data_IF_343427326990
#
_entry.id   IF_343427326990
#
_cell.length_a   1.000
_cell.length_b   1.000
_cell.length_c   1.000
_cell.angle_alpha   90.00
_cell.angle_beta   90.00
_cell.angle_gamma   90.00
#
_symmetry.space_group_name_H-M   'P 1'
#
loop_
_entity.id
_entity.type
_entity.pdbx_description
1 polymer ?
#
# COMPACT_ATOMS: atom_id res chain seq x y z
N UNK A 1 -24.18 -8.45 -10.82
CA UNK A 1 -23.26 -8.34 -10.35
C UNK A 1 -22.33 -8.90 -9.45
N UNK A 2 -21.13 -9.67 -10.29
CA UNK A 2 -20.25 -10.62 -9.95
C UNK A 2 -19.93 -9.88 -7.86
N UNK A 3 -20.00 -10.70 -7.29
CA UNK A 3 -19.61 -10.85 -5.73
C UNK A 3 -18.08 -10.48 -5.61
N UNK A 4 -17.14 -11.42 -6.66
CA UNK A 4 -15.71 -10.67 -6.52
C UNK A 4 -15.69 -9.70 -6.84
N UNK A 5 -16.50 -9.76 -8.23
CA UNK A 5 -16.36 -8.03 -8.38
C UNK A 5 -16.44 -6.83 -7.62
N UNK A 6 -17.54 -7.31 -6.88
CA UNK A 6 -17.68 -6.61 -5.93
C UNK A 6 -17.06 -5.88 -4.77
N UNK A 7 -16.62 -7.22 -4.12
CA UNK A 7 -15.29 -7.47 -3.29
C UNK A 7 -14.13 -6.43 -3.41
N UNK A 8 -13.56 -6.42 -4.95
CA UNK A 8 -12.41 -5.91 -5.22
C UNK A 8 -12.75 -4.78 -5.49
N UNK A 9 -14.16 -4.12 -5.20
CA UNK A 9 -14.28 -2.97 -5.47
C UNK A 9 -14.53 -1.90 -3.93
N UNK A 10 -15.14 -2.73 -3.32
CA UNK A 10 -15.36 -2.73 -1.94
C UNK A 10 -13.66 -2.50 -1.19
N UNK A 11 -12.67 -3.80 -1.63
CA UNK A 11 -11.22 -3.56 -1.23
C UNK A 11 -10.92 -2.02 -2.02
N UNK A 12 -11.06 -2.04 -2.92
CA UNK A 12 -9.94 -0.47 -3.64
C UNK A 12 -10.83 0.70 -2.96
N UNK A 13 -12.17 0.68 -2.62
CA UNK A 13 -12.59 2.21 -2.20
C UNK A 13 -12.23 1.97 -0.54
N UNK A 14 -11.95 1.40 0.16
CA UNK A 14 -11.29 1.31 1.57
C UNK A 14 -9.92 1.25 1.52
N UNK A 15 -9.06 0.43 0.51
CA UNK A 15 -7.51 0.89 0.31
C UNK A 15 -7.61 2.06 0.00
N UNK A 16 -8.01 3.16 -0.66
CA UNK A 16 -8.08 4.61 -1.25
C UNK A 16 -8.49 5.42 0.07
N UNK A 17 -9.30 5.32 0.79
CA UNK A 17 -9.59 5.65 2.17
C UNK A 17 -8.55 5.88 2.51
N UNK A 18 -8.15 4.52 3.01
CA UNK A 18 -7.32 4.28 4.65
C UNK A 18 -5.86 5.20 4.24
N UNK A 19 -5.31 4.77 2.88
CA UNK A 19 -4.26 5.85 2.36
C UNK A 19 -4.15 6.90 1.92
N UNK A 20 -5.14 6.96 0.84
CA UNK A 20 -4.64 9.05 0.60
C UNK A 20 -5.56 9.53 1.42
N UNK A 21 -6.72 9.04 2.45
CA UNK A 21 -7.09 10.24 3.50
C UNK A 21 -5.88 10.43 4.68
N UNK A 22 -5.39 10.13 5.05
CA UNK A 22 -4.15 10.15 5.99
C UNK A 22 -3.43 11.69 5.36
N UNK A 23 -3.48 11.92 4.34
CA UNK A 23 -3.37 13.15 4.20
C UNK A 23 -3.95 14.37 4.20
N UNK A 24 -5.48 13.96 4.86
CA UNK A 24 -6.20 15.42 5.10
C UNK A 24 -6.59 15.81 6.20
N UNK A 25 -6.16 14.48 7.56
CA UNK A 25 -6.48 14.77 8.86
C UNK A 25 -5.07 14.99 9.72
N UNK A 26 -4.19 16.44 9.48
CA UNK A 26 -3.73 16.45 10.46
C UNK A 26 -4.19 17.22 11.53
N UNK A 27 -5.47 16.82 12.34
CA UNK A 27 -6.09 17.76 13.28
C UNK A 27 -5.68 16.85 14.40
N UNK A 28 -5.25 17.82 15.15
CA UNK A 28 -4.90 17.02 17.11
C UNK A 28 -6.16 16.07 17.09
N UNK A 29 -5.92 14.93 17.80
CA UNK A 29 -7.10 14.10 18.70
C UNK A 29 -7.34 14.73 19.81
N UNK A 30 -8.62 15.17 19.70
CA UNK A 30 -9.29 15.54 21.13
C UNK A 30 -8.85 14.88 22.32
N UNK A 31 -8.79 13.05 22.75
CA UNK A 31 -8.42 12.49 23.91
C UNK A 31 -6.85 12.27 24.61
N UNK A 32 -6.41 12.53 23.03
CA UNK A 32 -5.02 12.65 23.49
C UNK A 32 -4.30 13.63 22.26
N UNK A 33 -4.40 14.92 22.81
CA UNK A 33 -3.68 16.25 21.94
C UNK A 33 -2.31 16.11 20.95
N UNK A 34 -1.37 15.35 21.23
CA UNK A 34 -0.21 14.66 21.00
C UNK A 34 -0.28 13.64 19.41
N UNK A 35 -1.18 13.16 19.60
CA UNK A 35 -1.53 12.13 18.03
C UNK A 35 -2.41 13.52 17.21
N UNK A 36 -2.98 12.95 15.77
CA UNK A 36 -3.33 13.66 14.98
C UNK A 36 -4.53 12.12 14.99
N UNK A 37 -5.62 12.64 14.70
CA UNK A 37 -6.83 11.70 13.57
C UNK A 37 -6.17 11.35 12.35
N UNK A 38 -5.19 11.41 11.92
CA UNK A 38 -4.36 11.04 11.06
C UNK A 38 -3.54 9.31 11.54
N UNK A 39 -2.96 9.74 12.76
CA UNK A 39 -2.47 8.36 13.22
C UNK A 39 -3.33 7.03 13.74
N UNK A 40 -4.71 8.03 14.08
CA UNK A 40 -5.73 7.02 14.44
C UNK A 40 -6.28 6.19 13.30
N UNK A 41 -6.19 6.76 12.17
CA UNK A 41 -6.78 6.18 10.86
C UNK A 41 -5.55 5.17 10.56
N UNK A 42 -4.57 5.76 10.48
CA UNK A 42 -3.30 4.58 10.19
C UNK A 42 -3.05 3.48 11.60
N UNK A 43 -3.41 3.28 12.30
CA UNK A 43 -3.98 2.59 13.16
C UNK A 43 -4.56 1.49 12.84
N UNK A 44 -5.73 1.61 12.15
CA UNK A 44 -7.19 1.08 11.91
C UNK A 44 -6.94 0.29 10.47
N UNK A 45 -5.85 1.30 9.69
CA UNK A 45 -5.71 0.72 8.23
C UNK A 45 -5.24 -1.03 8.38
N UNK A 46 -4.83 -1.49 9.34
CA UNK A 46 -3.93 -2.71 9.26
C UNK A 46 -4.88 -3.36 9.61
N UNK A 47 -6.28 -3.58 10.30
CA UNK A 47 -6.76 -3.90 11.50
C UNK A 47 -8.52 -4.15 10.04
N UNK A 48 -8.76 -3.35 9.57
CA UNK A 48 -9.73 -3.37 8.16
C UNK A 48 -8.92 -3.76 7.25
N UNK A 49 -8.16 -4.02 6.25
CA UNK A 49 -7.27 -4.15 5.17
C UNK A 49 -7.33 -5.47 4.97
N UNK A 50 -6.27 -5.97 6.48
CA UNK A 50 -5.82 -7.40 6.49
C UNK A 50 -6.86 -8.51 6.87
N UNK A 51 -8.42 -8.07 7.01
CA UNK A 51 -9.79 -8.98 6.80
C UNK A 51 -9.97 -8.97 5.70
N UNK A 52 -10.13 -7.71 5.12
CA UNK A 52 -10.24 -7.82 3.57
C UNK A 52 -9.88 -8.80 2.76
N UNK A 53 -8.41 -8.66 2.80
CA UNK A 53 -7.16 -9.73 2.10
C UNK A 53 -7.74 -10.99 2.73
N UNK A 54 -8.20 -10.96 3.47
CA UNK A 54 -8.29 -12.44 4.52
C UNK A 54 -9.44 -13.16 3.46
N UNK A 55 -10.51 -12.33 3.28
CA UNK A 55 -11.45 -12.47 2.56
C UNK A 55 -11.22 -13.10 1.19
N UNK A 56 -10.45 -11.75 0.73
CA UNK A 56 -10.19 -12.30 -0.73
C UNK A 56 -9.53 -13.67 -0.83
N UNK A 57 -8.40 -13.85 0.12
CA UNK A 57 -7.70 -14.93 0.36
C UNK A 57 -8.52 -16.55 0.22
N UNK A 58 -9.58 -16.34 0.76
CA UNK A 58 -10.43 -17.53 1.42
C UNK A 58 -11.15 -17.67 0.00
N UNK A 59 -11.76 -16.88 -0.49
CA UNK A 59 -12.61 -16.31 -2.16
C UNK A 59 -11.44 -17.17 -3.21
N UNK A 60 -9.97 -17.18 -3.40
CA UNK A 60 -9.73 -17.36 -4.31
C UNK A 60 -9.54 -19.27 -4.21
N UNK A 61 -9.81 -19.62 -3.02
CA UNK A 61 -9.49 -21.40 -3.38
C UNK A 61 -11.11 -21.82 -2.96
N UNK A 62 -11.30 -22.62 -3.77
CA UNK A 62 -13.07 -23.15 -3.51
C UNK A 62 -12.67 -25.02 -3.00
N UNK A 63 -11.70 -25.68 -3.27
CA UNK A 63 -10.80 -26.94 -2.70
C UNK A 63 -10.52 -26.95 -1.28
N UNK A 64 -10.03 -25.73 -0.62
CA UNK A 64 -9.39 -25.76 0.62
C UNK A 64 -8.17 -25.24 0.58
N UNK A 65 -7.84 -24.36 1.84
CA UNK A 65 -6.63 -23.70 1.76
C UNK A 65 -5.34 -24.67 2.44
N UNK A 66 -3.98 -24.50 1.47
CA UNK A 66 -3.14 -25.23 1.97
C UNK A 66 -2.28 -24.55 3.09
N UNK A 67 -1.97 -25.15 3.77
CA UNK A 67 -1.55 -24.70 5.07
C UNK A 67 -0.23 -23.62 4.58
N UNK A 68 0.63 -23.83 4.12
CA UNK A 68 1.68 -23.29 3.91
C UNK A 68 1.02 -21.83 3.76
N UNK A 69 0.19 -21.92 2.29
CA UNK A 69 -0.39 -20.52 2.12
C UNK A 69 -1.16 -19.76 3.07
N UNK A 70 -1.59 -20.35 3.75
CA UNK A 70 -1.94 -19.44 5.03
C UNK A 70 -1.02 -19.04 6.04
N UNK A 71 0.14 -20.20 6.28
CA UNK A 71 1.24 -19.37 7.36
C UNK A 71 1.94 -18.29 6.09
N UNK A 72 2.43 -18.09 5.01
CA UNK A 72 2.57 -17.22 4.36
C UNK A 72 2.05 -16.05 4.34
N UNK A 73 0.26 -16.37 4.24
CA UNK A 73 -0.57 -15.36 4.73
C UNK A 73 -0.43 -14.61 5.96
N UNK A 74 -0.10 -15.30 6.93
CA UNK A 74 0.06 -14.88 8.02
C UNK A 74 1.16 -14.07 8.72
N UNK A 75 2.28 -14.24 7.75
CA UNK A 75 4.03 -14.14 8.07
C UNK A 75 3.80 -12.65 7.31
N UNK A 76 2.95 -12.15 6.20
CA UNK A 76 2.84 -11.20 5.07
C UNK A 76 1.92 -10.27 5.73
N UNK A 77 1.28 -10.66 6.59
CA UNK A 77 0.02 -9.86 7.85
C UNK A 77 0.59 -9.76 8.83
N UNK A 78 1.56 -10.29 9.19
CA UNK A 78 2.26 -9.68 10.88
C UNK A 78 3.09 -8.98 9.89
N UNK A 79 3.89 -8.98 9.24
CA UNK A 79 4.82 -8.05 8.72
C UNK A 79 4.11 -6.53 8.65
N UNK A 80 3.30 -6.30 7.65
CA UNK A 80 2.40 -5.38 7.76
C UNK A 80 2.27 -4.33 9.01
N UNK A 81 1.48 -5.33 9.84
CA UNK A 81 1.33 -4.93 11.25
C UNK A 81 2.42 -4.42 12.10
N UNK A 82 3.26 -5.14 11.91
CA UNK A 82 5.03 -4.78 12.17
C UNK A 82 4.98 -3.69 12.04
N UNK A 83 5.29 -3.54 10.35
CA UNK A 83 5.84 -2.15 10.27
C UNK A 83 4.64 -0.80 10.54
N UNK A 84 3.16 -1.24 10.60
CA UNK A 84 2.45 0.19 10.84
C UNK A 84 2.56 -0.02 12.00
N UNK A 85 2.70 -0.84 13.04
CA UNK A 85 2.71 -0.06 14.54
C UNK A 85 4.14 0.37 14.91
N UNK A 86 5.14 0.20 13.86
CA UNK A 86 6.65 0.81 14.51
C UNK A 86 6.47 2.37 13.63
N UNK A 87 5.81 2.70 12.97
CA UNK A 87 5.73 3.51 11.88
C UNK A 87 4.61 4.92 12.64
N UNK A 88 3.60 4.14 13.44
CA UNK A 88 2.78 5.08 14.35
C UNK A 88 3.61 5.27 15.75
N UNK A 89 4.29 4.60 16.05
CA UNK A 89 5.16 5.00 17.43
C UNK A 89 6.25 6.14 16.57
N UNK A 90 7.10 5.72 15.94
CA UNK A 90 7.96 6.72 15.39
C UNK A 90 7.78 7.94 14.71
N UNK A 91 6.52 8.15 14.18
CA UNK A 91 6.14 9.15 13.32
C UNK A 91 5.80 9.92 14.22
N UNK A 92 5.17 9.41 15.73
CA UNK A 92 4.41 10.35 16.80
C UNK A 92 5.60 11.37 17.81
N UNK A 93 6.83 10.64 17.52
CA UNK A 93 7.85 11.19 17.97
C UNK A 93 8.31 11.97 17.15
N UNK A 94 8.96 12.00 16.14
CA UNK A 94 9.35 12.18 14.98
C UNK A 94 8.51 13.98 14.59
N UNK A 95 7.42 13.67 14.67
CA UNK A 95 6.50 15.11 14.70
C UNK A 95 6.90 15.79 15.76
N UNK A 96 7.07 15.34 17.11
CA UNK A 96 6.97 15.59 18.36
C UNK A 96 8.75 16.80 18.25
N UNK A 97 9.21 15.59 17.38
CA UNK A 97 11.10 16.28 17.80
C UNK A 97 11.09 17.37 16.84
N UNK A 98 10.31 17.66 15.67
CA UNK A 98 10.65 18.58 14.60
C UNK A 98 10.18 19.75 15.39
N UNK A 99 8.60 19.80 16.10
CA UNK A 99 7.58 20.72 16.57
C UNK A 99 8.74 21.57 17.71
N UNK A 100 9.40 20.43 18.51
CA UNK A 100 10.19 21.53 19.37
C UNK A 100 11.39 22.15 18.63
N UNK A 101 12.43 21.56 17.31
CA UNK A 101 13.46 22.20 16.71
C UNK A 101 12.44 23.44 16.06
N UNK A 102 11.55 23.46 15.47
CA UNK A 102 11.12 24.55 14.68
C UNK A 102 10.56 25.56 15.75
N UNK A 103 10.10 25.23 17.14
CA UNK A 103 10.57 26.32 18.10
C UNK A 103 11.56 26.94 18.94
N UNK A 104 12.96 26.00 18.28
CA UNK A 104 14.23 26.70 19.21
C UNK A 104 14.30 26.43 20.17
N UNK A 105 13.35 25.36 21.14
CA UNK A 105 13.62 24.91 22.12
C UNK A 105 14.90 23.75 22.49
N UNK A 106 14.83 23.08 21.35
CA UNK A 106 15.68 22.20 21.50
C UNK A 106 16.86 21.40 20.20
N UNK A 107 17.96 21.57 20.17
CA UNK A 107 18.68 20.65 19.04
C UNK A 107 18.49 19.32 18.96
N UNK A 108 17.23 18.57 18.86
CA UNK A 108 17.10 17.07 18.83
C UNK A 108 17.32 16.70 17.45
N UNK A 109 17.58 17.18 16.53
CA UNK A 109 17.42 16.93 15.39
C UNK A 109 18.55 16.00 14.91
N UNK A 110 19.81 16.76 15.72
CA UNK A 110 21.29 16.37 15.62
C UNK A 110 21.65 15.20 16.95
N UNK A 111 20.66 14.50 17.72
CA UNK A 111 21.08 13.53 18.56
C UNK A 111 20.69 11.94 17.83
N UNK A 112 21.33 10.81 18.28
CA UNK A 112 21.18 9.78 17.82
C UNK A 112 19.42 8.85 18.39
N UNK A 113 18.73 9.55 18.97
CA UNK A 113 18.01 9.37 19.08
C UNK A 113 16.93 9.55 18.15
N UNK A 114 16.76 10.65 17.49
CA UNK A 114 16.05 11.55 16.76
C UNK A 114 16.25 10.45 15.05
N UNK A 115 17.98 10.62 14.98
CA UNK A 115 17.86 9.54 13.60
C UNK A 115 18.03 7.98 13.78
N UNK A 116 17.83 7.46 15.39
CA UNK A 116 17.18 6.03 15.06
C UNK A 116 15.55 6.15 14.98
N UNK A 117 15.15 7.04 15.50
CA UNK A 117 13.73 7.18 15.61
C UNK A 117 13.51 7.90 13.99
N UNK A 118 13.47 8.30 13.02
CA UNK A 118 13.84 8.75 11.56
C UNK A 118 13.68 7.53 11.17
N UNK A 119 15.14 6.30 11.52
CA UNK A 119 15.25 5.32 10.93
C UNK A 119 14.09 4.40 10.95
N UNK A 120 13.55 4.34 12.32
CA UNK A 120 12.28 3.17 12.24
C UNK A 120 11.44 3.79 11.60
N UNK A 121 10.88 5.10 11.70
CA UNK A 121 9.56 5.68 10.98
C UNK A 121 9.86 5.54 9.24
N UNK A 122 11.16 6.26 8.96
CA UNK A 122 10.84 6.30 7.28
C UNK A 122 11.47 5.43 6.06
N UNK A 123 12.43 4.41 7.30
CA UNK A 123 12.93 3.26 6.71
C UNK A 123 12.39 1.82 6.62
N UNK A 124 12.81 1.62 7.89
CA UNK A 124 12.36 0.21 8.43
C UNK A 124 10.98 0.01 8.29
N UNK A 125 9.93 0.64 8.68
CA UNK A 125 8.45 0.36 8.94
C UNK A 125 7.95 0.19 7.68
N UNK A 126 8.53 1.50 6.89
CA UNK A 126 7.36 1.17 5.48
C UNK A 126 7.92 0.61 4.66
N UNK A 127 9.50 -0.40 4.51
CA UNK A 127 9.51 -1.56 3.88
C UNK A 127 9.10 -2.33 4.70
N UNK A 128 8.78 -2.66 5.96
CA UNK A 128 8.29 -4.41 6.29
C UNK A 128 6.79 -4.17 6.20
N UNK A 129 6.08 -3.06 5.89
CA UNK A 129 4.51 -2.95 5.60
C UNK A 129 4.27 -2.77 4.27
N UNK A 130 4.81 -2.20 3.38
CA UNK A 130 4.75 -1.81 2.06
C UNK A 130 5.14 -3.67 1.69
N UNK A 131 6.25 -4.15 2.09
CA UNK A 131 6.46 -5.87 1.46
C UNK A 131 5.52 -6.37 1.89
N UNK A 132 4.85 -6.42 3.20
CA UNK A 132 3.68 -7.09 3.64
C UNK A 132 2.31 -6.91 2.64
N UNK A 133 2.16 -5.55 2.39
CA UNK A 133 0.78 -5.17 1.52
C UNK A 133 1.19 -6.26 -0.34
N UNK A 134 2.58 -5.89 -0.60
CA UNK A 134 2.96 -6.28 -1.93
C UNK A 134 3.01 -7.84 -2.02
N UNK A 135 3.36 -8.67 -0.88
CA UNK A 135 3.65 -9.79 -0.77
C UNK A 135 1.86 -10.39 -0.39
N UNK A 136 1.04 -9.86 0.24
CA UNK A 136 -0.78 -10.37 0.25
C UNK A 136 -0.78 -10.40 -1.38
N UNK A 137 -0.82 -9.55 -1.63
CA UNK A 137 -1.25 -8.45 -3.45
C UNK A 137 -0.56 -10.06 -3.99
N UNK A 138 0.71 -10.36 -4.15
CA UNK A 138 1.22 -11.25 -4.98
C UNK A 138 1.01 -13.10 -4.60
N UNK A 139 0.40 -12.84 -3.31
CA UNK A 139 -0.11 -14.39 -2.89
C UNK A 139 -1.49 -14.34 -3.75
N UNK A 140 -2.08 -13.15 -3.74
CA UNK A 140 -3.63 -13.80 -4.02
C UNK A 140 -3.82 -14.01 -5.82
N UNK A 141 -2.57 -13.24 -6.18
CA UNK A 141 -2.46 -13.59 -7.95
C UNK A 141 -1.62 -15.10 -8.22
N UNK A 142 -0.89 -15.09 -6.98
CA UNK A 142 -0.56 -16.91 -7.37
C UNK A 142 -1.29 -17.75 -7.21
N UNK A 143 -2.39 -17.65 -6.34
CA UNK A 143 -3.52 -18.82 -6.00
C UNK A 143 -4.47 -18.62 -6.98
N UNK A 144 -4.78 -17.37 -7.39
CA UNK A 144 -5.36 -17.16 -8.55
C UNK A 144 -5.01 -17.62 -9.63
N UNK A 145 -3.82 -17.70 -10.13
CA UNK A 145 -3.02 -18.33 -10.88
C UNK A 145 -3.13 -19.80 -11.13
N UNK A 146 -2.82 -20.40 -9.85
CA UNK A 146 -2.13 -22.07 -9.22
C UNK A 146 -3.94 -22.49 -9.39
N UNK A 147 -5.42 -21.88 -9.02
CA UNK A 147 -6.32 -22.65 -8.77
C UNK A 147 -7.34 -21.90 -9.70
N UNK A 148 -7.24 -21.83 -10.88
CA UNK A 148 -8.41 -21.15 -11.98
C UNK A 148 -9.86 -21.40 -11.64
N UNK A 149 -10.57 -20.70 -11.44
CA UNK A 149 -12.01 -20.71 -11.66
C UNK A 149 -12.70 -20.12 -12.36
N UNK A 150 -13.35 -20.36 -13.43
CA UNK A 150 -14.12 -19.79 -14.51
C UNK A 150 -15.35 -19.33 -13.95
N UNK A 151 -15.10 -17.72 -13.88
CA UNK A 151 -16.28 -16.29 -13.23
C UNK A 151 -16.70 -15.38 -13.91
N UNK A 152 -17.81 -14.90 -14.18
CA UNK A 152 -18.11 -13.82 -15.16
C UNK A 152 -17.38 -13.03 -14.11
N UNK A 153 -16.60 -11.63 -15.43
CA UNK A 153 -15.81 -10.80 -14.59
C UNK A 153 -17.13 -9.35 -14.65
N UNK A 154 -17.50 -8.73 -13.76
CA UNK A 154 -18.27 -7.56 -14.20
C UNK A 154 -17.18 -6.43 -14.20
N UNK A 155 -16.51 -6.18 -15.38
CA UNK A 155 -15.59 -5.20 -16.25
C UNK A 155 -15.55 -4.13 -15.79
N UNK A 156 -16.35 -3.20 -15.97
CA UNK A 156 -16.37 -2.02 -15.40
C UNK A 156 -16.22 -1.63 -13.73
N UNK A 157 -16.68 -2.42 -12.76
CA UNK A 157 -16.69 -2.64 -11.39
C UNK A 157 -15.19 -2.98 -11.48
N UNK A 158 -14.45 -3.86 -12.31
CA UNK A 158 -12.98 -4.41 -12.03
C UNK A 158 -11.89 -3.17 -12.55
N UNK A 159 -12.08 -2.70 -13.53
CA UNK A 159 -11.54 -1.61 -14.13
C UNK A 159 -11.26 -0.65 -13.40
N UNK A 160 -12.75 -0.35 -12.56
CA UNK A 160 -12.64 1.00 -11.56
C UNK A 160 -11.70 0.75 -10.37
N UNK A 161 -12.43 -0.46 -10.00
CA UNK A 161 -10.97 -1.12 -8.46
C UNK A 161 -9.86 -1.19 -8.94
N UNK A 162 -9.71 -1.49 -10.03
CA UNK A 162 -8.60 -1.83 -10.09
C UNK A 162 -7.57 -0.37 -11.00
N UNK A 163 -8.30 0.89 -11.34
CA UNK A 163 -7.57 2.18 -11.47
C UNK A 163 -7.48 2.84 -9.72
N UNK A 164 -8.33 2.58 -9.29
CA UNK A 164 -8.64 2.88 -7.74
C UNK A 164 -6.92 2.14 -6.93
N UNK A 165 -7.17 1.28 -7.19
CA UNK A 165 -6.00 0.61 -5.94
C UNK A 165 -4.96 1.06 -6.83
N UNK A 166 -4.75 0.94 -8.32
CA UNK A 166 -3.34 1.13 -8.82
C UNK A 166 -3.10 2.64 -8.72
N UNK A 167 -4.13 3.66 -8.85
CA UNK A 167 -3.16 5.02 -8.02
C UNK A 167 -3.13 5.08 -6.69
N UNK A 168 -3.97 4.77 -5.78
CA UNK A 168 -3.26 4.17 -4.82
C UNK A 168 -1.84 3.35 -4.31
N UNK A 169 -1.67 2.61 -5.18
CA UNK A 169 -0.28 1.60 -5.03
C UNK A 169 1.23 2.61 -5.19
N UNK A 170 0.68 3.74 -6.12
CA UNK A 170 1.29 4.44 -6.85
C UNK A 170 1.79 5.60 -5.72
N UNK A 171 0.67 6.30 -5.14
CA UNK A 171 0.72 7.12 -3.91
C UNK A 171 1.46 6.44 -2.92
N UNK A 172 1.18 5.50 -1.99
CA UNK A 172 1.90 4.40 -1.06
C UNK A 172 3.20 4.22 -1.19
N UNK A 173 3.57 3.67 -2.21
CA UNK A 173 4.71 3.16 -2.33
C UNK A 173 6.10 5.04 -3.02
N UNK A 174 5.50 5.79 -3.24
CA UNK A 174 6.46 7.13 -3.28
C UNK A 174 6.08 7.94 -1.86
N UNK A 175 5.22 8.02 -1.34
CA UNK A 175 4.97 8.98 -0.37
C UNK A 175 6.01 8.05 0.99
N UNK A 176 5.83 6.60 0.91
CA UNK A 176 6.72 6.09 1.82
C UNK A 176 8.22 5.80 1.54
N UNK A 177 8.74 6.39 0.20
CA UNK A 177 9.78 5.97 -0.09
C UNK A 177 10.35 5.02 -0.50
N UNK A 178 9.34 4.16 -1.28
CA UNK A 178 9.67 2.60 -0.75
C UNK A 178 9.23 2.42 -2.80
N UNK A 179 9.96 3.39 -3.61
CA UNK A 179 9.59 2.96 -5.05
C UNK A 179 10.67 1.52 -5.44
N UNK A 180 11.95 1.65 -4.68
CA UNK A 180 12.44 0.62 -5.37
C UNK A 180 11.62 -0.99 -4.97
N UNK A 181 11.12 -1.12 -4.28
CA UNK A 181 10.36 -1.93 -4.08
C UNK A 181 8.94 -2.07 -5.07
N UNK A 182 8.06 -0.94 -4.63
CA UNK A 182 7.05 -0.81 -5.56
C UNK A 182 7.04 -0.83 -7.02
N UNK A 183 8.25 -0.41 -7.57
CA UNK A 183 7.93 -0.23 -9.30
C UNK A 183 8.52 -1.60 -9.68
N UNK A 184 9.54 -2.24 -8.60
CA UNK A 184 9.49 -3.87 -9.68
C UNK A 184 8.77 -4.68 -9.49
N UNK A 185 7.86 -4.96 -7.89
CA UNK A 185 6.94 -5.87 -7.65
C UNK A 185 5.88 -5.84 -9.01
N UNK A 186 5.41 -4.22 -9.03
CA UNK A 186 4.04 -3.93 -10.21
C UNK A 186 4.59 -4.58 -11.75
N UNK A 187 6.21 -4.32 -12.05
CA UNK A 187 6.85 -5.04 -13.05
C UNK A 187 6.57 -6.29 -13.45
N UNK A 188 6.98 -7.14 -12.02
CA UNK A 188 6.74 -8.65 -12.29
C UNK A 188 5.17 -8.96 -12.11
N UNK A 189 4.36 -8.57 -11.47
CA UNK A 189 3.00 -8.99 -11.75
C UNK A 189 2.50 -8.63 -12.73
N UNK A 190 2.77 -7.71 -13.60
CA UNK A 190 2.37 -7.25 -14.93
C UNK A 190 3.15 -8.22 -15.70
N UNK A 191 3.58 -8.26 -15.53
CA UNK A 191 4.89 -8.77 -16.76
C UNK A 191 4.54 -10.42 -16.64
N UNK A 192 4.54 -11.05 -15.39
CA UNK A 192 3.57 -12.80 -14.77
C UNK A 192 2.15 -12.84 -15.47
N UNK A 193 1.62 -11.91 -15.22
CA UNK A 193 0.03 -12.41 -16.02
C UNK A 193 0.26 -11.95 -17.19
N UNK A 194 0.61 -11.21 -17.97
CA UNK A 194 0.96 -11.32 -19.67
C UNK A 194 1.39 -12.49 -20.26
N UNK A 195 2.37 -12.88 -19.46
CA UNK A 195 3.18 -14.21 -20.15
C UNK A 195 2.45 -15.46 -19.97
N UNK A 196 1.87 -15.24 -18.62
CA UNK A 196 1.46 -17.04 -18.14
C UNK A 196 0.02 -16.64 -17.86
N UNK A 197 -0.47 -15.87 -16.94
CA UNK A 197 -1.87 -15.21 -16.83
C UNK A 197 -3.23 -14.70 -18.18
N UNK A 198 -2.18 -14.53 -19.11
CA UNK A 198 -3.10 -13.92 -19.92
C UNK A 198 -4.53 -14.78 -19.94
N UNK A 199 -4.84 -16.19 -20.16
CA UNK A 199 -6.02 -16.70 -20.43
C UNK A 199 -6.75 -16.76 -19.02
N UNK A 200 -6.29 -16.59 -18.29
CA UNK A 200 -6.80 -16.64 -16.34
C UNK A 200 -7.57 -15.06 -16.25
N UNK A 201 -6.76 -14.01 -16.89
CA UNK A 201 -7.33 -12.59 -16.32
C UNK A 201 -8.92 -12.73 -17.17
N UNK A 202 -9.13 -12.84 -17.65
CA UNK A 202 -10.42 -12.72 -18.88
C UNK A 202 -11.64 -13.59 -17.97
N UNK A 203 -11.11 -15.01 -17.19
CA UNK A 203 -11.97 -15.60 -16.29
C UNK A 203 -11.88 -15.40 -14.85
N UNK A 204 -11.59 -14.51 -14.09
CA UNK A 204 -11.14 -14.33 -12.72
C UNK A 204 -10.95 -12.92 -11.93
N UNK A 205 -11.72 -12.48 -11.62
CA UNK A 205 -12.45 -10.59 -11.12
C UNK A 205 -11.12 -10.46 -10.29
N UNK A 206 -10.72 -11.20 -9.28
CA UNK A 206 -9.63 -10.99 -8.39
C UNK A 206 -8.18 -10.66 -9.23
N UNK A 207 -7.47 -11.53 -10.15
CA UNK A 207 -6.77 -11.85 -10.88
C UNK A 207 -6.74 -10.53 -11.73
N UNK A 208 -7.75 -10.01 -12.57
CA UNK A 208 -7.93 -9.29 -13.20
C UNK A 208 -8.10 -7.80 -12.69
N UNK A 209 -8.58 -7.76 -11.54
CA UNK A 209 -8.18 -6.48 -10.66
C UNK A 209 -6.89 -6.21 -10.18
N UNK A 210 -5.96 -7.36 -9.64
CA UNK A 210 -4.18 -6.93 -9.46
C UNK A 210 -3.63 -6.88 -10.49
N UNK A 211 -3.98 -7.54 -11.66
CA UNK A 211 -3.68 -7.21 -13.34
C UNK A 211 -3.66 -5.76 -13.32
N UNK A 212 -4.51 -5.25 -13.42
CA UNK A 212 -4.90 -3.51 -13.78
C UNK A 212 -4.38 -2.62 -13.02
N UNK A 213 -4.86 -3.13 -11.51
CA UNK A 213 -4.08 -1.45 -10.52
C UNK A 213 -2.12 -2.24 -10.76
N UNK A 214 -1.75 -3.21 -10.62
CA UNK A 214 -0.49 -2.96 -10.82
C UNK A 214 0.41 -2.64 -12.09
N UNK A 215 -0.63 -2.59 -13.42
CA UNK A 215 -0.33 -2.05 -14.44
C UNK A 215 -0.40 -0.62 -14.23
N UNK A 216 -1.87 0.04 -14.04
CA UNK A 216 -1.29 1.63 -13.70
C UNK A 216 -0.70 1.96 -12.43
N UNK A 217 0.12 1.11 -11.98
CA UNK A 217 0.62 1.86 -11.08
C UNK A 217 1.89 1.61 -11.37
N UNK A 218 2.54 0.88 -12.25
CA UNK A 218 3.74 0.34 -12.93
C UNK A 218 3.77 1.80 -14.18
N UNK A 219 3.05 1.81 -14.54
CA UNK A 219 2.68 3.44 -15.51
C UNK A 219 2.92 4.27 -14.87
N UNK A 220 2.55 4.84 -13.70
CA UNK A 220 2.36 6.11 -12.94
C UNK A 220 3.78 6.01 -12.39
N UNK A 221 5.18 4.87 -12.25
CA UNK A 221 5.99 4.98 -11.51
C UNK A 221 7.10 5.10 -12.76
N UNK A 222 6.65 4.57 -14.08
CA UNK A 222 7.49 5.12 -15.32
C UNK A 222 6.98 6.22 -15.82
N UNK A 223 6.25 7.08 -15.52
CA UNK A 223 6.09 8.32 -15.92
C UNK A 223 6.33 9.41 -14.90
N UNK A 224 6.24 9.15 -13.65
CA UNK A 224 6.53 9.72 -12.60
C UNK A 224 8.29 10.00 -12.82
N UNK A 225 9.23 9.01 -12.86
CA UNK A 225 10.15 8.79 -12.79
C UNK A 225 11.17 9.32 -14.42
N UNK A 226 10.24 9.41 -15.12
CA UNK A 226 11.22 10.16 -15.97
C UNK A 226 10.90 11.19 -16.22
N UNK A 227 9.16 12.11 -15.89
CA UNK A 227 8.86 13.91 -15.81
C UNK A 227 9.79 14.08 -14.40
N UNK A 228 10.13 13.54 -13.72
CA UNK A 228 11.21 14.14 -12.51
C UNK A 228 12.20 14.30 -12.21
N UNK A 229 13.15 12.73 -12.90
CA UNK A 229 14.29 12.10 -12.86
C UNK A 229 14.53 11.76 -11.63
N UNK A 230 13.37 10.59 -11.17
CA UNK A 230 13.88 10.45 -9.74
C UNK A 230 12.57 9.98 -9.12
N UNK A 231 12.42 10.21 -7.92
CA UNK A 231 10.54 9.75 -6.95
C UNK A 231 10.72 10.54 -6.07
N UNK A 232 10.36 11.90 -6.19
CA UNK A 232 10.48 13.33 -5.55
C UNK A 232 8.96 12.83 -4.59
N UNK A 233 9.02 12.35 -3.35
CA UNK A 233 7.39 12.91 -2.56
C UNK A 233 6.05 13.38 -3.55
N UNK A 234 4.84 12.52 -3.36
CA UNK A 234 4.12 14.03 -4.05
C UNK A 234 3.73 14.75 -3.46
N UNK A 235 3.65 14.66 -1.94
CA UNK A 235 3.41 15.73 -1.21
C UNK A 235 4.56 17.13 -1.53
N UNK A 236 5.67 16.59 -1.63
CA UNK A 236 6.85 17.73 -1.81
C UNK A 236 6.59 18.40 -3.18
N UNK A 237 6.56 18.03 -4.03
CA UNK A 237 5.90 18.73 -5.49
C UNK A 237 4.68 19.31 -5.52
N UNK A 238 3.67 19.08 -4.65
CA UNK A 238 2.96 19.59 -4.23
C UNK A 238 2.96 20.96 -3.28
N UNK A 239 3.82 21.02 -2.31
CA UNK A 239 4.34 22.12 -1.62
C UNK A 239 5.11 23.20 -2.40
N UNK A 240 5.82 22.63 -3.56
CA UNK A 240 6.87 23.48 -4.45
C UNK A 240 8.06 23.01 -3.67
N UNK A 241 9.13 21.97 -3.43
CA UNK A 241 10.01 21.80 -2.47
C UNK A 241 10.88 21.53 -3.73
N UNK A 242 9.84 21.31 -4.49
CA UNK A 242 10.85 19.76 -5.89
C UNK A 242 10.84 20.60 -6.72
N UNK A 243 12.37 20.52 -7.44
CA UNK A 243 12.27 21.29 -9.26
C UNK A 243 12.16 20.19 -10.19
N UNK A 244 11.60 20.60 -11.18
CA UNK A 244 11.86 19.79 -12.24
C UNK A 244 13.27 19.67 -12.68
N UNK A 245 13.50 18.46 -13.52
CA UNK A 245 15.11 18.24 -14.51
C UNK A 245 14.58 18.87 -15.60
N UNK A 246 15.54 19.92 -15.67
CA UNK A 246 15.89 20.45 -17.48
C UNK A 246 16.12 19.44 -17.58
#
# INVERSE_FOLDING_TARGET
MNKKSLLTLVFALLFAVFFLMLILFRIPFHPYPLINYQDVFDLLTPLVLIPLYWIMFKYTNREGSHLAEEIIFMVLASLWMLGHGMHLAANAIDNLAEGLAKKQVLDILNTDIYTLTYFLDEHLSHYLWHFGIAGLAALLVYREWRYPAKEEITWWVTILAGLISGITYFCVFDEGQTVPLGLPFTFIITSFTLIWGRKKMVQQPIYAFFFIACLIAFILFVGWGLYWCGYPEILDVFSGSVQRCM
#
